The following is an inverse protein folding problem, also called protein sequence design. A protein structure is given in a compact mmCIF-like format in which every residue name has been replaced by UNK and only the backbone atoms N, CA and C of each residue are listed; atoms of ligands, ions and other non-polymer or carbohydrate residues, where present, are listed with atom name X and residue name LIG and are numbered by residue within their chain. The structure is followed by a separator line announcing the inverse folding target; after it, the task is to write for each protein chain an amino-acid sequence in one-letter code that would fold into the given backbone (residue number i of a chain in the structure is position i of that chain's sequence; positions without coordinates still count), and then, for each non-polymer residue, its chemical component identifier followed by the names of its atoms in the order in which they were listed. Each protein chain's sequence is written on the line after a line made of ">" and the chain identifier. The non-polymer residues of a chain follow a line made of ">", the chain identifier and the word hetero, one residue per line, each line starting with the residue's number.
data_IF_701303218966
#
_entry.id   IF_701303218966
#
_cell.length_a   1.000
_cell.length_b   1.000
_cell.length_c   1.000
_cell.angle_alpha   90.00
_cell.angle_beta   90.00
_cell.angle_gamma   90.00
#
_symmetry.space_group_name_H-M   'P 1'
#
loop_
_entity.id
_entity.type
_entity.pdbx_description
1 polymer ?
#
# COMPACT_ATOMS: atom_id res chain seq x y z
N UNK A 1 -26.17 12.11 -8.05
CA UNK A 1 -25.72 13.24 -6.90
C UNK A 1 -25.78 14.66 -8.27
N UNK A 2 -26.47 15.48 -7.51
CA UNK A 2 -26.58 16.74 -7.94
C UNK A 2 -26.67 16.91 -9.62
N UNK A 3 -27.88 15.62 -9.99
CA UNK A 3 -27.77 15.78 -11.42
C UNK A 3 -27.16 15.19 -12.17
N UNK A 4 -25.90 14.33 -11.41
CA UNK A 4 -24.81 13.76 -12.27
C UNK A 4 -25.47 12.31 -12.04
N UNK A 5 -24.86 11.43 -12.66
CA UNK A 5 -24.36 9.93 -13.05
C UNK A 5 -23.22 10.12 -12.37
N UNK A 6 -23.31 8.80 -10.94
CA UNK A 6 -21.89 8.95 -10.48
C UNK A 6 -22.13 7.07 -10.46
N UNK A 7 -21.25 6.99 -11.11
CA UNK A 7 -20.45 5.00 -10.84
C UNK A 7 -19.79 4.60 -9.45
N UNK A 8 -20.24 4.06 -8.81
CA UNK A 8 -19.49 3.87 -7.25
C UNK A 8 -19.16 2.25 -7.55
N UNK A 9 -17.98 1.85 -7.23
CA UNK A 9 -17.59 0.52 -7.44
C UNK A 9 -16.35 0.31 -6.78
N UNK A 10 -16.19 -0.82 -6.04
CA UNK A 10 -15.24 -1.71 -4.96
C UNK A 10 -14.98 -2.71 -5.79
N UNK A 11 -13.55 -2.87 -6.06
CA UNK A 11 -13.16 -4.19 -6.44
C UNK A 11 -11.48 -4.03 -6.11
N UNK A 12 -11.39 -5.34 -5.89
CA UNK A 12 -9.82 -5.28 -5.21
C UNK A 12 -9.15 -5.75 -6.13
N UNK A 13 -7.59 -5.17 -6.02
CA UNK A 13 -6.75 -4.70 -6.96
C UNK A 13 -5.66 -5.97 -7.14
N UNK A 14 -5.82 -6.98 -7.76
CA UNK A 14 -4.72 -8.43 -7.56
C UNK A 14 -3.24 -7.34 -8.28
N UNK A 15 -2.31 -8.84 -7.59
CA UNK A 15 -1.01 -8.56 -8.53
C UNK A 15 -0.58 -9.16 -9.92
N UNK A 16 0.32 -8.40 -10.85
CA UNK A 16 0.65 -9.54 -11.93
C UNK A 16 1.94 -10.65 -11.30
N UNK A 17 1.33 -12.09 -11.36
CA UNK A 17 2.31 -12.98 -11.12
C UNK A 17 2.86 -13.26 -11.59
N UNK A 18 2.95 -13.05 -13.82
CA UNK A 18 4.20 -13.41 -14.22
C UNK A 18 5.51 -12.02 -13.79
N UNK A 19 5.18 -11.29 -13.05
CA UNK A 19 6.56 -10.24 -12.49
C UNK A 19 6.96 -11.09 -11.23
N UNK A 20 5.97 -11.54 -10.49
CA UNK A 20 6.68 -12.16 -9.05
C UNK A 20 7.64 -13.52 -9.65
N UNK A 21 7.03 -14.09 -10.75
CA UNK A 21 7.15 -15.71 -11.01
C UNK A 21 8.35 -15.11 -11.77
N UNK A 22 9.27 -14.28 -12.55
CA UNK A 22 9.94 -13.65 -12.94
C UNK A 22 11.24 -13.65 -12.54
N UNK A 23 11.06 -13.24 -11.02
CA UNK A 23 12.12 -13.29 -9.83
C UNK A 23 12.42 -14.00 -9.43
N UNK A 24 11.81 -15.63 -9.28
CA UNK A 24 11.68 -17.18 -9.13
C UNK A 24 13.13 -17.14 -9.45
N UNK A 25 14.36 -17.79 -9.04
CA UNK A 25 15.22 -18.67 -9.97
C UNK A 25 16.64 -17.58 -10.23
N UNK A 26 16.36 -16.54 -10.12
CA UNK A 26 17.40 -15.24 -10.00
C UNK A 26 18.11 -15.43 -9.08
N UNK A 27 19.80 -15.48 -9.76
CA UNK A 27 20.62 -15.19 -8.50
C UNK A 27 20.70 -14.39 -7.41
N UNK A 28 20.02 -13.31 -7.31
CA UNK A 28 19.64 -12.75 -5.98
C UNK A 28 18.87 -13.53 -4.94
N UNK A 29 17.74 -14.02 -5.96
CA UNK A 29 16.61 -14.70 -5.01
C UNK A 29 17.42 -16.39 -4.66
N UNK A 30 18.19 -17.12 -5.06
CA UNK A 30 18.99 -18.40 -4.46
C UNK A 30 19.91 -18.11 -3.52
N UNK A 31 20.60 -16.72 -3.72
CA UNK A 31 21.26 -15.97 -2.66
C UNK A 31 20.65 -16.17 -1.70
N UNK A 32 19.82 -15.17 -1.47
CA UNK A 32 18.62 -14.91 -0.18
C UNK A 32 17.91 -16.15 0.53
N UNK A 33 17.61 -16.87 -0.51
CA UNK A 33 16.83 -18.52 -0.40
C UNK A 33 17.76 -19.27 0.23
N UNK A 34 18.66 -19.51 0.14
CA UNK A 34 20.09 -20.07 0.35
C UNK A 34 20.43 -19.78 2.14
N UNK A 35 20.70 -18.53 1.87
CA UNK A 35 20.56 -17.60 3.97
C UNK A 35 19.37 -18.21 4.77
N UNK A 36 18.06 -18.01 3.61
CA UNK A 36 17.23 -18.33 4.89
C UNK A 36 17.06 -19.76 5.20
N UNK A 37 17.14 -21.12 4.15
CA UNK A 37 17.32 -22.28 4.33
C UNK A 37 18.08 -22.80 5.60
N UNK A 38 19.31 -21.80 5.52
CA UNK A 38 20.42 -22.47 6.61
C UNK A 38 19.71 -22.38 8.03
N UNK A 39 18.99 -20.66 7.86
CA UNK A 39 18.02 -19.97 9.29
C UNK A 39 16.86 -20.90 9.48
N UNK A 40 16.29 -21.69 8.82
CA UNK A 40 15.02 -22.24 8.53
C UNK A 40 15.63 -23.69 9.31
N UNK A 41 16.58 -24.45 8.89
CA UNK A 41 17.00 -25.79 8.86
C UNK A 41 16.12 -26.69 8.46
N UNK A 42 15.93 -28.04 8.93
CA UNK A 42 14.74 -29.19 9.41
C UNK A 42 13.04 -28.16 9.60
N UNK A 43 13.17 -27.54 10.21
CA UNK A 43 12.20 -26.93 11.31
C UNK A 43 11.39 -25.80 9.90
N UNK A 44 9.46 -26.13 10.38
CA UNK A 44 9.00 -25.55 9.76
C UNK A 44 8.70 -23.96 9.64
N UNK A 45 8.79 -23.30 9.20
CA UNK A 45 8.39 -21.87 8.63
C UNK A 45 7.45 -20.96 8.92
N UNK A 46 7.18 -20.52 9.37
CA UNK A 46 6.09 -19.86 9.88
C UNK A 46 6.56 -18.12 9.57
N UNK A 47 6.44 -17.38 8.37
CA UNK A 47 6.71 -16.29 7.64
C UNK A 47 5.81 -15.30 7.89
N UNK A 48 6.44 -13.66 8.17
CA UNK A 48 5.64 -12.54 8.43
C UNK A 48 6.69 -11.46 7.84
N UNK A 49 5.97 -10.72 6.84
CA UNK A 49 6.56 -9.44 6.21
C UNK A 49 5.72 -8.32 6.66
N UNK A 50 5.84 -7.29 7.16
CA UNK A 50 4.88 -5.77 7.67
C UNK A 50 5.70 -4.98 8.16
N UNK A 51 4.85 -3.91 8.04
CA UNK A 51 5.70 -2.71 8.09
C UNK A 51 5.43 -2.13 9.85
N UNK A 52 6.31 -2.10 10.84
CA UNK A 52 6.70 -1.86 12.25
C UNK A 52 5.58 -0.48 12.22
N UNK A 53 4.62 -0.64 12.23
CA UNK A 53 3.19 -0.06 12.54
C UNK A 53 2.41 -0.68 13.55
N UNK A 54 1.92 -0.12 14.48
CA UNK A 54 1.21 -0.50 15.77
C UNK A 54 -0.49 -1.35 14.66
N UNK A 55 -0.60 -1.12 13.54
CA UNK A 55 -2.18 -1.17 12.58
C UNK A 55 -1.59 -2.38 12.50
N UNK A 56 0.01 -2.66 12.18
CA UNK A 56 0.02 -3.91 11.37
C UNK A 56 -0.17 -5.38 12.71
N UNK A 57 -0.53 -5.55 13.98
CA UNK A 57 -0.71 -6.15 14.79
C UNK A 57 0.62 -7.36 14.76
N UNK A 58 2.01 -6.47 15.07
CA UNK A 58 2.94 -7.69 15.07
C UNK A 58 3.27 -7.99 16.82
N UNK A 59 2.88 -7.26 17.80
CA UNK A 59 2.72 -7.29 19.38
C UNK A 59 1.58 -8.57 19.58
N UNK A 60 0.86 -8.17 19.05
CA UNK A 60 -0.16 -9.56 19.26
C UNK A 60 -0.13 -10.32 18.54
N UNK A 61 0.45 -10.75 17.66
CA UNK A 61 0.88 -11.71 16.57
C UNK A 61 1.83 -12.42 17.65
N UNK A 62 2.99 -11.49 18.39
CA UNK A 62 4.18 -12.11 19.29
C UNK A 62 3.60 -12.91 20.84
N UNK A 63 2.22 -12.12 20.87
CA UNK A 63 1.87 -12.53 22.11
C UNK A 63 0.98 -13.90 21.62
N UNK A 64 0.58 -14.15 20.37
CA UNK A 64 -0.13 -15.31 20.14
C UNK A 64 1.07 -16.14 19.95
N UNK A 65 2.23 -15.89 19.68
CA UNK A 65 3.35 -16.68 19.14
C UNK A 65 4.36 -17.19 20.42
N UNK A 66 4.11 -16.49 21.24
CA UNK A 66 4.80 -17.20 23.02
C UNK A 66 3.39 -17.92 23.59
N UNK A 67 2.07 -17.69 23.37
CA UNK A 67 1.06 -18.45 24.10
C UNK A 67 0.75 -19.64 23.64
N UNK A 68 0.98 -20.30 22.24
CA UNK A 68 2.03 -20.80 21.45
C UNK A 68 2.69 -22.27 22.11
N UNK A 69 3.49 -21.64 21.87
CA UNK A 69 4.91 -22.05 22.39
C UNK A 69 5.00 -22.66 23.74
N UNK A 70 4.21 -21.49 24.51
CA UNK A 70 3.94 -22.09 26.40
C UNK A 70 2.68 -23.19 26.00
N UNK A 71 1.80 -23.21 25.42
CA UNK A 71 0.96 -24.33 25.43
C UNK A 71 1.23 -25.87 24.69
N UNK A 72 2.39 -25.49 23.91
CA UNK A 72 2.79 -26.72 22.85
C UNK A 72 4.56 -26.55 22.95
N UNK A 73 5.24 -27.55 24.00
CA UNK A 73 6.11 -27.69 23.66
C UNK A 73 7.22 -28.55 22.66
N UNK A 74 6.34 -29.24 22.04
CA UNK A 74 7.10 -30.06 20.92
C UNK A 74 7.09 -29.44 19.59
N UNK A 75 6.70 -28.27 19.63
CA UNK A 75 6.48 -27.01 18.68
C UNK A 75 8.43 -26.49 18.47
N UNK A 76 8.67 -26.38 19.86
CA UNK A 76 9.55 -25.58 19.75
C UNK A 76 10.91 -25.55 19.28
N UNK A 77 10.72 -27.02 18.94
CA UNK A 77 11.97 -27.68 17.84
C UNK A 77 11.81 -27.39 16.36
N UNK A 78 10.31 -27.86 16.46
CA UNK A 78 9.91 -27.95 14.91
C UNK A 78 9.18 -26.93 14.07
N UNK A 79 9.71 -25.91 14.67
CA UNK A 79 8.95 -24.63 14.31
C UNK A 79 9.83 -23.39 14.33
N UNK A 80 9.73 -22.29 13.81
CA UNK A 80 10.72 -21.63 13.35
C UNK A 80 9.52 -20.23 12.82
N UNK A 81 9.75 -18.92 13.57
CA UNK A 81 9.11 -17.60 12.79
C UNK A 81 10.01 -16.73 12.66
N UNK A 82 10.00 -16.76 11.30
CA UNK A 82 10.77 -15.84 10.11
C UNK A 82 10.19 -14.13 9.92
N UNK A 83 10.48 -13.37 10.50
CA UNK A 83 9.81 -12.36 10.22
C UNK A 83 10.64 -10.71 10.00
N UNK A 84 10.34 -10.25 9.19
CA UNK A 84 10.33 -9.00 8.67
C UNK A 84 10.29 -7.54 8.86
N UNK A 85 10.19 -7.29 10.00
CA UNK A 85 9.97 -5.88 9.93
C UNK A 85 10.48 -4.82 8.82
N UNK A 86 9.41 -3.91 7.81
CA UNK A 86 10.08 -3.12 7.25
C UNK A 86 10.10 -1.34 8.30
N UNK A 87 11.26 -0.74 7.66
CA UNK A 87 11.20 0.42 8.77
C UNK A 87 9.99 1.66 7.93
N UNK A 88 9.42 2.18 9.14
CA UNK A 88 8.18 2.87 8.39
C UNK A 88 8.45 4.57 9.24
N UNK A 89 9.59 4.65 8.49
CA UNK A 89 10.16 5.94 8.58
C UNK A 89 9.25 6.93 8.42
N UNK A 90 8.89 7.93 9.54
CA UNK A 90 7.72 8.93 8.94
C UNK A 90 6.24 8.67 9.82
N UNK A 91 6.06 7.56 10.35
CA UNK A 91 5.05 7.09 11.54
C UNK A 91 5.19 7.44 12.74
N UNK A 92 4.59 8.12 13.08
CA UNK A 92 4.46 8.73 14.49
C UNK A 92 4.69 7.52 15.51
N UNK A 93 4.53 5.98 15.58
CA UNK A 93 4.40 5.11 16.19
C UNK A 93 5.73 4.20 15.99
N UNK A 94 6.42 4.38 14.79
CA UNK A 94 7.47 3.63 14.58
C UNK A 94 8.29 2.86 15.54
N UNK A 95 8.91 3.93 16.24
CA UNK A 95 10.15 3.95 17.44
C UNK A 95 9.33 3.33 18.51
N UNK A 96 8.86 3.26 18.60
CA UNK A 96 7.41 2.82 19.88
C UNK A 96 7.54 1.44 19.80
N UNK A 97 6.85 0.88 18.14
CA UNK A 97 6.44 -0.51 18.25
C UNK A 97 7.93 -1.33 17.71
N UNK A 98 9.05 -0.51 16.92
CA UNK A 98 10.45 -1.20 16.80
C UNK A 98 10.74 -2.12 18.23
N UNK A 99 10.87 -1.08 19.32
CA UNK A 99 11.59 -1.29 20.91
C UNK A 99 10.19 -2.34 21.31
N UNK A 100 9.06 -2.49 21.35
CA UNK A 100 8.43 -3.21 21.73
C UNK A 100 8.40 -4.62 20.74
N UNK A 101 8.40 -4.88 19.75
CA UNK A 101 8.79 -5.98 19.05
C UNK A 101 10.14 -6.67 19.34
N UNK A 102 11.11 -5.72 19.69
CA UNK A 102 12.49 -6.09 19.98
C UNK A 102 12.39 -6.67 21.49
N UNK A 103 12.09 -5.86 22.04
CA UNK A 103 11.94 -6.80 23.86
C UNK A 103 11.46 -7.92 23.38
N UNK A 104 10.06 -7.63 22.64
CA UNK A 104 9.05 -9.15 22.68
C UNK A 104 9.94 -10.48 22.24
N UNK A 105 10.75 -9.71 20.58
CA UNK A 105 11.19 -10.86 20.72
C UNK A 105 12.30 -11.73 21.60
N UNK A 106 13.47 -10.67 21.82
CA UNK A 106 14.31 -10.91 22.85
C UNK A 106 13.80 -12.26 23.96
N UNK A 107 12.42 -11.37 24.37
CA UNK A 107 11.83 -12.38 25.62
C UNK A 107 11.56 -13.68 24.89
N UNK A 108 10.67 -13.90 24.12
CA UNK A 108 10.03 -15.20 23.52
C UNK A 108 11.71 -16.26 22.93
N UNK A 109 12.36 -15.30 22.18
CA UNK A 109 13.57 -16.20 22.05
C UNK A 109 14.45 -16.93 23.76
N UNK A 110 14.37 -16.05 24.58
CA UNK A 110 15.11 -16.24 25.88
C UNK A 110 14.11 -17.17 26.22
N UNK A 111 13.26 -17.70 26.76
CA UNK A 111 12.11 -18.39 27.29
C UNK A 111 12.01 -19.61 26.29
N UNK A 112 12.17 -19.51 25.22
CA UNK A 112 11.36 -20.93 24.68
C UNK A 112 12.44 -21.33 23.47
N UNK A 113 13.82 -20.84 23.03
CA UNK A 113 14.77 -21.28 22.44
C UNK A 113 15.35 -22.28 23.19
N UNK A 114 16.00 -23.55 22.14
CA UNK A 114 17.12 -24.59 22.49
C UNK A 114 18.29 -24.27 21.51
N UNK A 115 18.73 -25.08 21.06
CA UNK A 115 19.57 -25.32 20.32
C UNK A 115 19.80 -23.62 19.06
N UNK A 116 18.62 -23.21 18.42
CA UNK A 116 18.47 -22.16 18.11
C UNK A 116 17.23 -21.20 17.75
N UNK A 117 17.48 -19.92 17.49
CA UNK A 117 16.26 -19.14 18.04
C UNK A 117 15.07 -19.17 17.18
N UNK A 118 13.77 -19.29 18.10
CA UNK A 118 12.30 -20.01 17.45
C UNK A 118 11.89 -19.17 17.03
N UNK A 119 12.08 -17.60 17.45
CA UNK A 119 11.51 -16.53 16.25
C UNK A 119 13.03 -15.70 16.06
N UNK A 120 12.70 -15.22 14.64
CA UNK A 120 13.83 -14.99 13.57
C UNK A 120 13.51 -13.53 12.87
N UNK A 121 13.60 -12.70 13.69
CA UNK A 121 13.54 -10.90 13.43
C UNK A 121 14.50 -10.53 12.90
N UNK A 122 14.26 -9.57 11.62
CA UNK A 122 15.00 -8.43 11.09
C UNK A 122 14.23 -7.73 11.08
N UNK A 123 14.77 -6.74 11.22
CA UNK A 123 14.39 -4.74 10.75
C UNK A 123 15.28 -4.34 9.40
N UNK A 124 14.39 -4.29 8.36
CA UNK A 124 15.07 -3.91 6.58
C UNK A 124 14.33 -2.10 6.31
N UNK A 125 14.59 -1.39 5.80
CA UNK A 125 14.39 -0.33 5.28
C UNK A 125 13.50 -0.68 4.03
N UNK A 126 14.15 -1.89 3.44
CA UNK A 126 13.21 -2.29 1.76
C UNK A 126 13.58 -3.87 1.68
N UNK A 127 12.51 -4.63 1.20
CA UNK A 127 12.87 -5.66 0.40
C UNK A 127 12.30 -5.61 -1.25
N UNK A 128 13.75 -5.95 -1.65
CA UNK A 128 13.46 -6.29 -3.14
C UNK A 128 12.10 -7.18 -3.67
N UNK A 129 11.84 -7.30 -4.07
CA UNK A 129 11.03 -8.57 -5.33
C UNK A 129 11.12 -9.83 -4.97
N UNK A 130 12.78 -10.00 -5.29
CA UNK A 130 13.62 -11.05 -5.21
C UNK A 130 13.68 -11.80 -3.37
N UNK A 131 14.19 -10.72 -2.47
CA UNK A 131 14.24 -10.73 -1.52
C UNK A 131 12.78 -11.68 -0.66
N UNK A 132 12.00 -10.38 -1.15
CA UNK A 132 10.86 -11.32 -0.78
C UNK A 132 10.37 -12.88 -1.27
N UNK A 133 10.35 -12.88 -2.50
CA UNK A 133 9.99 -14.14 -3.25
C UNK A 133 11.01 -15.18 -2.33
N UNK A 134 12.11 -14.63 -2.11
CA UNK A 134 13.09 -15.65 -1.10
C UNK A 134 12.18 -16.27 -0.12
N UNK A 135 11.96 -15.37 0.83
CA UNK A 135 11.32 -15.29 2.18
C UNK A 135 10.16 -16.25 1.72
N UNK A 136 9.42 -16.02 0.96
CA UNK A 136 7.66 -16.64 0.50
C UNK A 136 8.50 -18.08 0.55
N UNK A 137 9.50 -18.53 -0.38
CA UNK A 137 9.29 -19.86 -1.13
C UNK A 137 10.02 -20.65 0.72
N UNK A 138 10.33 -20.33 1.43
CA UNK A 138 10.80 -21.01 2.75
C UNK A 138 9.43 -20.95 3.24
N UNK A 139 8.51 -20.43 3.42
CA UNK A 139 7.31 -19.96 4.05
C UNK A 139 6.33 -21.35 4.03
N UNK A 140 6.57 -22.63 4.89
CA UNK A 140 4.95 -23.89 5.19
C UNK A 140 4.11 -22.58 5.53
N UNK A 141 3.90 -21.56 6.42
CA UNK A 141 2.80 -20.71 6.66
C UNK A 141 2.81 -19.55 6.44
N UNK A 142 2.19 -19.12 6.07
CA UNK A 142 1.86 -16.89 6.18
C UNK A 142 1.12 -16.52 7.19
N UNK A 143 1.80 -15.90 7.68
CA UNK A 143 1.18 -15.08 8.82
C UNK A 143 1.09 -13.75 8.62
N UNK A 144 -0.24 -13.18 8.48
CA UNK A 144 -0.69 -11.81 8.09
C UNK A 144 -2.14 -11.38 9.08
N UNK A 145 -1.48 -11.03 10.22
CA UNK A 145 -2.71 -10.68 10.98
C UNK A 145 -2.47 -9.29 11.56
N UNK A 146 -3.19 -8.39 10.57
CA UNK A 146 -3.07 -6.85 11.05
C UNK A 146 -4.23 -6.64 11.73
N UNK A 147 -4.08 -5.80 12.82
CA UNK A 147 -5.36 -5.52 13.38
C UNK A 147 -6.67 -4.42 12.21
N UNK A 148 -6.11 -3.63 11.26
CA UNK A 148 -6.60 -3.13 10.09
C UNK A 148 -5.43 -3.02 8.79
N UNK A 149 -5.95 -3.64 8.08
CA UNK A 149 -5.31 -3.03 6.77
C UNK A 149 -6.04 -3.07 5.31
N UNK A 150 -5.77 -2.14 4.23
CA UNK A 150 -6.76 -2.37 3.43
C UNK A 150 -6.09 -2.89 2.71
N UNK A 151 -5.30 -2.81 1.20
CA UNK A 151 -4.82 -3.31 -0.11
C UNK A 151 -2.73 -4.16 0.64
N UNK A 152 -2.73 -5.16 0.29
CA UNK A 152 -1.79 -5.88 1.29
C UNK A 152 -1.60 -6.65 -0.17
N UNK A 153 0.00 -6.76 -1.18
CA UNK A 153 -0.06 -7.57 -2.28
C UNK A 153 1.26 -8.65 -1.16
N UNK A 154 1.37 -8.96 -0.30
CA UNK A 154 2.43 -9.97 0.50
C UNK A 154 1.80 -11.21 0.36
N UNK A 155 0.46 -11.33 0.90
CA UNK A 155 -0.52 -12.72 0.77
C UNK A 155 -0.71 -13.12 -0.64
N UNK A 156 -0.93 -12.17 -1.69
CA UNK A 156 -0.90 -12.55 -3.25
C UNK A 156 0.84 -13.37 -3.95
N UNK A 157 1.45 -11.91 -3.58
CA UNK A 157 2.91 -12.43 -3.84
C UNK A 157 3.15 -14.03 -3.18
N UNK A 158 3.39 -13.97 -2.03
CA UNK A 158 2.92 -15.72 -1.41
C UNK A 158 2.91 -16.93 -2.11
N UNK A 159 1.47 -16.55 -2.55
CA UNK A 159 0.64 -17.77 -3.13
C UNK A 159 1.43 -18.00 -4.62
N UNK A 160 1.77 -16.59 -5.09
CA UNK A 160 2.30 -17.06 -6.71
C UNK A 160 3.11 -17.68 -6.54
N UNK A 161 4.05 -17.33 -5.66
CA UNK A 161 5.60 -17.82 -5.49
C UNK A 161 5.28 -19.63 -5.35
N UNK A 162 4.49 -19.85 -4.57
CA UNK A 162 4.12 -21.04 -4.33
C UNK A 162 3.36 -21.98 -5.43
N UNK A 163 2.85 -21.19 -6.20
CA UNK A 163 2.09 -22.01 -7.45
C UNK A 163 2.43 -22.33 -7.93
N UNK A 164 3.91 -21.40 -8.32
CA UNK A 164 5.06 -21.61 -8.82
C UNK A 164 5.50 -22.87 -8.51
N UNK A 165 6.04 -23.23 -7.54
CA UNK A 165 6.73 -24.40 -6.98
C UNK A 165 6.11 -25.43 -6.97
N UNK A 166 4.66 -25.21 -6.94
CA UNK A 166 4.05 -26.56 -6.95
C UNK A 166 3.81 -27.15 -5.60
N UNK A 167 3.48 -26.57 -4.22
CA UNK A 167 3.23 -26.77 -3.26
C UNK A 167 2.61 -25.63 -2.52
N UNK A 168 2.02 -25.99 -1.40
CA UNK A 168 0.73 -25.95 -1.10
C UNK A 168 0.56 -25.33 0.47
N UNK A 169 1.08 -24.36 0.40
CA UNK A 169 1.30 -23.51 2.38
C UNK A 169 0.18 -23.24 2.80
N UNK A 170 -0.22 -23.06 3.92
CA UNK A 170 -1.23 -22.77 4.52
C UNK A 170 -1.07 -21.01 4.85
N UNK A 171 -2.11 -20.29 5.05
CA UNK A 171 -2.59 -18.52 5.11
C UNK A 171 -3.40 -18.71 6.38
N UNK A 172 -2.60 -17.87 6.95
CA UNK A 172 -3.42 -17.54 8.41
C UNK A 172 -3.52 -15.52 8.10
N UNK A 173 -4.92 -14.99 7.99
CA UNK A 173 -5.27 -13.88 7.83
C UNK A 173 -5.78 -13.22 8.64
N UNK A 174 -5.71 -12.10 8.83
CA UNK A 174 -6.77 -11.01 9.59
C UNK A 174 -7.78 -10.77 8.80
N UNK A 175 -9.08 -11.43 9.76
CA UNK A 175 -10.55 -11.27 9.07
C UNK A 175 -10.48 -9.59 8.99
N UNK A 176 -9.87 -8.41 9.36
CA UNK A 176 -10.02 -7.30 9.50
C UNK A 176 -8.96 -6.70 8.00
N UNK A 177 -7.90 -7.39 6.54
CA UNK A 177 -7.65 -7.08 5.79
C UNK A 177 -8.37 -6.97 4.36
N UNK A 178 -8.60 -6.29 3.49
CA UNK A 178 -9.66 -6.34 2.50
C UNK A 178 -8.87 -7.62 2.29
N UNK A 179 -8.02 -8.26 1.91
CA UNK A 179 -7.22 -9.40 1.28
C UNK A 179 -8.51 -10.73 1.95
N UNK A 180 -9.29 -10.67 2.99
CA UNK A 180 -9.61 -11.61 3.75
C UNK A 180 -11.45 -11.72 3.08
N UNK A 181 -11.73 -10.40 2.25
CA UNK A 181 -13.01 -10.71 1.12
C UNK A 181 -12.88 -11.33 -0.03
N UNK A 182 -11.73 -11.92 -0.33
CA UNK A 182 -11.58 -12.59 -1.76
C UNK A 182 -10.40 -13.85 -1.77
N UNK A 183 -9.69 -14.45 -0.31
CA UNK A 183 -8.83 -15.38 -0.41
C UNK A 183 -9.62 -16.04 0.35
N UNK A 184 -10.87 -16.39 0.17
CA UNK A 184 -11.40 -17.62 0.84
C UNK A 184 -11.09 -19.21 1.45
N UNK A 185 -9.36 -19.53 0.78
CA UNK A 185 -8.66 -21.00 1.40
C UNK A 185 -7.90 -20.16 2.89
N UNK A 186 -8.18 -19.37 3.05
CA UNK A 186 -7.14 -18.73 4.09
C UNK A 186 -7.71 -19.10 5.71
N UNK A 187 -6.89 -19.37 6.49
CA UNK A 187 -7.78 -19.49 7.76
C UNK A 187 -7.74 -18.16 8.56
N UNK A 188 -9.05 -17.69 8.64
CA UNK A 188 -9.49 -16.36 9.33
C UNK A 188 -8.82 -16.32 10.72
N UNK A 189 -8.32 -15.42 11.21
CA UNK A 189 -8.05 -15.01 12.54
C UNK A 189 -8.55 -13.51 12.98
N UNK A 190 -9.30 -13.35 14.21
CA UNK A 190 -9.51 -11.35 14.86
C UNK A 190 -7.97 -11.95 15.62
N UNK A 191 -7.14 -10.68 14.87
CA UNK A 191 -6.10 -10.43 15.89
C UNK A 191 -6.12 -9.84 17.46
N UNK A 192 -7.02 -9.53 17.59
CA UNK A 192 -7.19 -9.42 18.98
C UNK A 192 -7.74 -10.66 19.78
N UNK A 193 -7.64 -11.93 19.82
CA UNK A 193 -7.89 -12.85 19.83
C UNK A 193 -6.82 -13.68 19.97
N UNK A 194 -6.14 -13.70 20.91
CA UNK A 194 -5.07 -14.43 21.04
C UNK A 194 -4.78 -15.74 21.10
N UNK A 195 -6.11 -16.05 21.87
CA UNK A 195 -6.40 -17.80 21.84
C UNK A 195 -7.18 -18.49 20.04
N UNK A 196 -7.84 -17.44 19.67
CA UNK A 196 -8.32 -18.01 18.36
C UNK A 196 -6.70 -18.38 17.62
N UNK A 197 -6.11 -16.78 17.07
CA UNK A 197 -4.90 -16.77 16.56
C UNK A 197 -3.89 -17.81 16.80
N UNK A 198 -3.90 -18.43 18.33
CA UNK A 198 -3.16 -19.95 18.31
C UNK A 198 -3.70 -20.79 18.03
N UNK A 199 -4.64 -21.18 17.83
CA UNK A 199 -6.02 -22.38 17.47
C UNK A 199 -5.19 -22.24 15.67
N UNK A 200 -5.42 -20.64 15.11
CA UNK A 200 -5.13 -21.05 13.86
C UNK A 200 -4.03 -21.28 13.39
N UNK A 201 -2.84 -20.98 14.06
CA UNK A 201 -1.04 -21.65 13.98
C UNK A 201 -1.53 -23.11 14.27
N UNK A 202 -1.60 -23.07 15.37
CA UNK A 202 -1.80 -24.76 15.59
C UNK A 202 -2.45 -25.61 13.97
N UNK A 203 -3.47 -25.20 13.52
CA UNK A 203 -4.48 -25.61 12.08
C UNK A 203 -3.52 -25.38 12.00
N UNK A 204 -2.95 -24.84 10.95
CA UNK A 204 -1.76 -24.06 9.64
C UNK A 204 -0.98 -25.11 10.04
N UNK A 205 -0.25 -25.49 11.05
CA UNK A 205 0.86 -26.25 11.22
C UNK A 205 0.70 -27.45 11.19
N UNK A 206 -0.48 -27.96 11.56
CA UNK A 206 -0.81 -29.42 11.53
C UNK A 206 -2.27 -29.81 10.20
N UNK A 207 -2.30 -28.70 9.21
CA UNK A 207 -3.15 -29.34 8.50
C UNK A 207 -3.01 -30.23 8.04
N UNK A 208 -3.95 -31.09 7.72
CA UNK A 208 -3.52 -32.57 6.22
C UNK A 208 -3.01 -32.01 4.80
N UNK A 209 -2.52 -33.20 4.32
CA UNK A 209 -2.41 -32.76 3.13
C UNK A 209 -3.35 -32.45 2.34
N UNK A 210 -4.68 -32.81 1.82
CA UNK A 210 -5.19 -33.10 0.94
C UNK A 210 -6.22 -31.65 1.73
N UNK A 211 -6.37 -31.21 2.83
CA UNK A 211 -7.27 -29.80 2.86
C UNK A 211 -6.04 -28.62 3.05
N UNK A 212 -4.84 -29.00 3.40
CA UNK A 212 -3.99 -27.71 2.25
C UNK A 212 -4.24 -27.19 1.31
N UNK A 213 -4.03 -28.64 0.38
CA UNK A 213 -3.77 -28.76 -1.05
C UNK A 213 -5.11 -28.31 -1.56
N UNK A 214 -6.54 -28.25 -1.01
CA UNK A 214 -7.48 -27.86 -1.53
C UNK A 214 -7.59 -26.50 -1.08
N UNK A 215 -7.31 -26.05 -0.08
CA UNK A 215 -7.54 -24.65 1.12
C UNK A 215 -6.61 -23.79 -0.17
N UNK A 216 -5.46 -24.33 -1.15
CA UNK A 216 -4.42 -23.60 -1.46
C UNK A 216 -4.85 -23.78 -3.01
N UNK A 217 -5.50 -24.23 -3.45
CA UNK A 217 -6.12 -23.96 -4.98
C UNK A 217 -7.37 -23.19 -4.70
N UNK A 218 -7.66 -22.94 -4.02
CA UNK A 218 -8.96 -21.86 -3.76
C UNK A 218 -8.25 -20.45 -3.76
N UNK A 219 -6.75 -20.64 -3.41
CA UNK A 219 -6.26 -19.44 -3.15
C UNK A 219 -5.07 -18.88 -4.42
N UNK A 220 -5.08 -19.95 -5.04
CA UNK A 220 -4.22 -19.94 -6.45
C UNK A 220 -4.99 -19.29 -7.35
N UNK A 221 -5.73 -20.16 -7.55
CA UNK A 221 -7.08 -19.96 -8.58
C UNK A 221 -7.72 -18.63 -7.97
N UNK A 222 -7.74 -17.98 -7.41
CA UNK A 222 -8.37 -16.70 -7.36
C UNK A 222 -7.11 -15.66 -7.71
N UNK A 223 -5.85 -15.70 -7.12
CA UNK A 223 -4.74 -14.64 -7.71
C UNK A 223 -4.23 -14.77 -9.03
N UNK A 224 -4.33 -16.09 -9.27
CA UNK A 224 -3.89 -16.24 -10.73
C UNK A 224 -4.92 -15.92 -11.98
N UNK A 225 -6.29 -15.97 -11.51
CA UNK A 225 -7.27 -15.05 -12.54
C UNK A 225 -7.32 -13.81 -12.53
N UNK A 226 -7.31 -13.57 -11.45
CA UNK A 226 -7.58 -12.03 -10.85
C UNK A 226 -5.84 -11.18 -10.54
N UNK A 227 -5.15 -11.04 -12.16
CA UNK A 227 -4.16 -9.88 -12.05
C UNK A 227 -4.55 -8.71 -12.15
N UNK A 228 -3.52 -8.27 -11.91
CA UNK A 228 -3.75 -6.39 -11.82
C UNK A 228 -3.76 -5.77 -13.71
N UNK A 229 -3.78 -6.64 -14.49
CA UNK A 229 -4.49 -6.48 -16.10
C UNK A 229 -5.74 -6.46 -16.06
N UNK A 230 -6.24 -7.52 -15.56
CA UNK A 230 -8.10 -8.09 -15.06
C UNK A 230 -8.73 -6.96 -14.61
N UNK A 231 -7.73 -6.49 -13.53
CA UNK A 231 -8.44 -5.38 -12.73
C UNK A 231 -8.78 -3.58 -13.43
N UNK A 232 -7.35 -3.58 -14.22
CA UNK A 232 -7.77 -2.01 -15.09
C UNK A 232 -8.40 -2.59 -16.45
N UNK A 233 -8.38 -3.74 -16.91
CA UNK A 233 -9.06 -3.58 -17.91
C UNK A 233 -11.15 -3.56 -17.26
N UNK A 234 -11.40 -4.10 -15.98
CA UNK A 234 -12.60 -3.68 -15.30
C UNK A 234 -13.12 -2.33 -15.16
N UNK A 235 -11.92 -2.16 -14.80
CA UNK A 235 -11.76 -0.20 -14.25
C UNK A 235 -12.26 0.65 -15.56
N UNK A 236 -11.56 0.39 -16.85
CA UNK A 236 -12.04 0.58 -17.43
C UNK A 236 -13.14 0.45 -18.23
N UNK A 237 -13.46 -0.60 -18.49
CA UNK A 237 -14.86 -1.15 -18.33
C UNK A 237 -15.93 0.00 -17.85
N UNK A 238 -15.98 0.21 -17.02
CA UNK A 238 -16.74 0.52 -15.68
C UNK A 238 -16.40 2.39 -16.47
N UNK A 239 -15.48 2.95 -16.24
CA UNK A 239 -15.41 3.88 -17.17
C UNK A 239 -16.48 4.29 -18.38
N UNK A 240 -15.98 3.44 -19.14
CA UNK A 240 -16.68 3.40 -20.64
C UNK A 240 -18.37 2.62 -20.13
N UNK A 241 -18.76 2.79 -19.21
CA UNK A 241 -20.60 2.28 -18.71
C UNK A 241 -20.60 3.44 -18.46
N UNK A 242 -20.20 4.37 -18.64
CA UNK A 242 -20.92 5.79 -17.79
C UNK A 242 -21.16 6.39 -18.96
N UNK A 243 -22.64 6.92 -18.50
CA UNK A 243 -23.20 7.64 -19.93
C UNK A 243 -22.95 8.73 -20.14
N UNK A 244 -21.86 9.49 -21.31
CA UNK A 244 -21.74 10.81 -21.59
C UNK A 244 -22.39 11.37 -21.50
N UNK A 245 -22.72 12.89 -21.00
CA UNK A 245 -23.81 13.60 -21.39
C UNK A 245 -23.58 14.66 -22.48
N UNK A 246 -23.96 13.96 -23.12
CA UNK A 246 -24.12 14.50 -24.45
C UNK A 246 -24.57 16.10 -24.74
N UNK A 247 -25.14 16.65 -23.59
CA UNK A 247 -25.04 18.17 -23.56
C UNK A 247 -23.89 19.00 -22.73
N UNK A 248 -23.07 17.61 -22.11
CA UNK A 248 -21.78 18.50 -21.36
C UNK A 248 -20.79 19.40 -22.85
N UNK A 249 -20.36 20.59 -22.92
CA UNK A 249 -19.54 20.60 -23.27
C UNK A 249 -18.02 20.42 -22.32
N UNK A 250 -17.20 19.56 -23.03
CA UNK A 250 -15.91 19.30 -22.28
C UNK A 250 -14.71 20.30 -22.85
N UNK A 251 -14.33 20.74 -21.90
CA UNK A 251 -13.08 22.08 -22.56
C UNK A 251 -11.47 21.51 -21.78
N UNK A 252 -10.95 20.65 -22.69
CA UNK A 252 -9.84 20.34 -21.92
C UNK A 252 -8.94 21.82 -21.88
N UNK A 253 -8.71 21.89 -20.52
CA UNK A 253 -7.90 22.56 -19.83
C UNK A 253 -6.40 22.15 -19.54
N UNK A 254 -5.00 22.53 -20.37
CA UNK A 254 -3.85 22.31 -20.47
C UNK A 254 -3.10 21.28 -21.37
N UNK A 255 -1.80 21.45 -21.28
CA UNK A 255 -1.20 20.44 -22.39
C UNK A 255 -0.51 19.37 -21.56
N UNK A 256 -0.56 18.32 -21.86
CA UNK A 256 0.50 16.86 -21.39
C UNK A 256 -0.90 16.45 -20.42
N UNK A 257 0.27 15.71 -19.51
CA UNK A 257 -0.32 14.73 -18.12
C UNK A 257 -1.23 15.65 -17.14
N UNK A 258 -0.79 16.99 -17.68
CA UNK A 258 -1.92 18.04 -16.59
C UNK A 258 -3.69 18.53 -17.50
N UNK A 259 -3.78 17.15 -18.04
CA UNK A 259 -5.45 17.92 -18.46
C UNK A 259 -5.96 17.86 -17.10
N UNK A 260 -7.10 18.78 -17.29
CA UNK A 260 -8.41 19.35 -16.75
C UNK A 260 -9.52 19.05 -17.55
N UNK A 261 -10.34 18.15 -17.50
CA UNK A 261 -11.61 18.27 -18.31
C UNK A 261 -12.69 18.93 -17.40
N UNK A 262 -13.30 20.02 -17.62
CA UNK A 262 -14.29 20.55 -17.25
C UNK A 262 -15.46 20.27 -17.45
N UNK A 263 -16.62 19.88 -16.84
CA UNK A 263 -18.16 19.81 -17.94
C UNK A 263 -18.37 21.13 -17.59
N UNK A 264 -18.92 22.28 -18.66
CA UNK A 264 -19.83 23.01 -19.00
C UNK A 264 -20.85 22.79 -19.05
N UNK A 265 -21.80 23.52 -18.04
CA UNK A 265 -23.08 23.38 -17.96
C UNK A 265 -23.85 24.05 -19.37
N UNK A 266 -24.78 24.19 -19.67
CA UNK A 266 -25.26 24.77 -20.59
C UNK A 266 -25.33 26.44 -20.80
N UNK A 267 -25.44 26.83 -19.60
CA UNK A 267 -25.57 28.03 -19.32
C UNK A 267 -24.24 28.75 -18.86
N UNK A 268 -22.79 27.99 -19.22
CA UNK A 268 -21.68 28.61 -19.16
C UNK A 268 -21.56 29.57 -20.28
N UNK A 269 -21.10 30.74 -20.30
CA UNK A 269 -20.11 31.23 -20.92
C UNK A 269 -18.99 31.44 -20.94
N UNK A 270 -18.36 31.26 -22.08
CA UNK A 270 -16.71 31.52 -21.96
C UNK A 270 -16.77 32.97 -21.88
N UNK A 271 -15.65 33.55 -21.18
CA UNK A 271 -15.34 35.01 -21.29
C UNK A 271 -14.31 35.27 -22.34
N UNK A 272 -14.59 36.03 -22.97
CA UNK A 272 -13.75 36.14 -24.33
C UNK A 272 -13.16 37.46 -23.90
N UNK A 273 -11.68 37.42 -24.64
CA UNK A 273 -10.74 38.22 -24.14
C UNK A 273 -11.06 39.50 -24.69
N UNK A 274 -11.69 39.79 -25.67
CA UNK A 274 -12.27 41.35 -25.92
C UNK A 274 -13.17 41.98 -24.72
N UNK A 275 -13.95 41.35 -24.35
CA UNK A 275 -14.99 41.80 -23.40
C UNK A 275 -14.03 42.30 -21.96
N UNK A 276 -13.24 41.70 -21.64
CA UNK A 276 -11.85 41.42 -20.08
C UNK A 276 -10.88 42.92 -20.66
N UNK A 277 -10.75 42.77 -22.38
CA UNK A 277 -9.86 44.33 -22.04
C UNK A 277 -10.66 44.84 -22.41
N UNK A 278 -11.78 45.15 -22.56
CA UNK A 278 -12.91 46.56 -22.55
C UNK A 278 -12.82 47.20 -21.31
N UNK A 279 -13.51 46.09 -20.91
CA UNK A 279 -13.69 46.43 -18.84
C UNK A 279 -12.45 46.49 -18.25
N UNK A 280 -11.54 45.80 -18.52
CA UNK A 280 -10.17 46.13 -18.00
C UNK A 280 -10.15 48.10 -18.31
N UNK A 281 -9.91 48.41 -19.29
CA UNK A 281 -10.01 50.31 -20.22
C UNK A 281 -11.14 50.79 -19.00
N UNK A 282 -12.40 50.37 -18.94
CA UNK A 282 -13.26 51.10 -18.27
C UNK A 282 -13.06 51.16 -17.53
N UNK A 283 -12.22 50.28 -16.83
CA UNK A 283 -12.77 49.75 -15.07
C UNK A 283 -11.52 51.52 -14.38
N UNK A 284 -12.55 52.26 -13.66
CA UNK A 284 -11.71 53.30 -12.62
C UNK A 284 -10.96 52.68 -11.33
N UNK A 285 -11.23 51.37 -11.05
CA UNK A 285 -10.55 50.95 -9.95
C UNK A 285 -10.39 49.19 -10.36
N UNK A 286 -9.62 48.78 -10.17
CA UNK A 286 -9.45 46.79 -10.25
C UNK A 286 -9.19 46.26 -9.33
N UNK A 287 -9.13 44.82 -9.25
CA UNK A 287 -8.69 44.43 -7.94
C UNK A 287 -8.45 42.78 -8.97
N UNK A 288 -7.18 42.67 -8.55
CA UNK A 288 -6.77 41.04 -9.42
C UNK A 288 -6.71 39.87 -8.56
N UNK A 289 -7.34 39.05 -7.93
CA UNK A 289 -7.12 37.67 -7.12
C UNK A 289 -6.15 36.55 -7.82
N UNK A 290 -5.32 36.08 -7.44
CA UNK A 290 -4.75 35.42 -8.26
C UNK A 290 -3.87 34.03 -6.79
N UNK A 291 -4.38 32.76 -7.52
CA UNK A 291 -3.75 31.69 -6.78
C UNK A 291 -2.80 31.72 -6.65
N UNK A 292 -1.41 31.40 -5.75
CA UNK A 292 -0.23 30.73 -5.59
C UNK A 292 0.07 29.39 -6.42
N UNK A 293 -0.59 28.88 -5.84
CA UNK A 293 -0.09 27.15 -6.36
C UNK A 293 -0.93 26.82 -7.60
N UNK A 294 0.05 26.36 -8.74
CA UNK A 294 -0.37 25.81 -10.05
C UNK A 294 -0.84 26.93 -10.49
N UNK A 295 -0.52 28.44 -10.68
CA UNK A 295 -0.95 29.66 -11.24
C UNK A 295 -0.02 30.05 -10.98
N UNK A 296 1.03 30.91 -9.73
CA UNK A 296 2.08 31.55 -9.76
C UNK A 296 3.31 30.84 -9.83
N UNK A 297 3.26 29.63 -8.91
CA UNK A 297 4.26 28.65 -8.85
C UNK A 297 3.89 27.48 -9.58
N UNK A 298 4.23 26.25 -9.89
CA UNK A 298 4.80 24.99 -10.77
C UNK A 298 4.53 23.97 -9.27
N UNK A 299 3.08 23.38 -9.40
CA UNK A 299 2.91 22.39 -8.44
C UNK A 299 3.82 20.95 -8.48
N UNK A 300 3.81 20.85 -9.94
CA UNK A 300 5.08 19.43 -10.20
C UNK A 300 6.02 18.82 -9.42
N UNK A 301 6.42 19.66 -8.85
CA UNK A 301 7.95 19.62 -7.97
C UNK A 301 7.90 19.43 -6.68
N UNK A 302 6.66 19.23 -6.47
CA UNK A 302 6.69 18.61 -4.55
C UNK A 302 6.94 17.54 -4.66
N UNK A 303 7.77 16.71 -4.39
CA UNK A 303 7.75 15.62 -4.02
C UNK A 303 7.41 15.50 -2.87
N UNK A 304 6.47 14.20 -2.48
CA UNK A 304 5.72 13.98 -1.02
C UNK A 304 6.03 14.45 0.03
N UNK A 305 7.53 14.89 0.35
CA UNK A 305 8.13 15.84 2.12
C UNK A 305 8.12 16.84 1.80
N UNK A 306 7.73 17.45 0.94
CA UNK A 306 8.01 19.14 0.98
C UNK A 306 6.29 19.11 0.57
N UNK A 307 5.29 18.52 0.32
CA UNK A 307 4.03 18.64 0.46
C UNK A 307 3.80 19.34 1.95
N UNK A 308 4.44 18.30 2.83
CA UNK A 308 3.71 18.24 4.07
C UNK A 308 4.66 19.21 4.61
N UNK A 309 5.73 20.12 4.31
CA UNK A 309 6.12 20.56 5.06
C UNK A 309 5.63 22.24 5.08
N UNK A 310 5.12 22.35 3.60
CA UNK A 310 4.43 23.47 3.17
C UNK A 310 3.21 23.63 3.85
N UNK A 311 2.11 22.79 4.63
CA UNK A 311 1.28 22.56 5.42
C UNK A 311 1.59 22.95 6.78
N UNK A 312 2.84 22.33 7.29
CA UNK A 312 3.43 22.76 8.53
C UNK A 312 4.08 24.09 8.76
N UNK A 313 4.33 25.76 7.82
CA UNK A 313 4.48 26.52 7.98
C UNK A 313 6.48 26.50 8.02
N UNK A 314 6.85 25.77 7.68
CA UNK A 314 8.27 25.32 7.93
C UNK A 314 9.10 24.87 6.11
N UNK A 315 8.18 25.30 5.28
CA UNK A 315 8.56 24.98 3.90
C UNK A 315 9.15 26.56 3.13
N UNK A 316 10.35 26.61 2.48
CA UNK A 316 11.00 27.46 2.11
C UNK A 316 9.92 27.53 1.12
N UNK A 317 9.05 28.50 1.07
CA UNK A 317 8.51 29.34 -0.41
C UNK A 317 8.91 29.66 -1.60
N UNK A 318 8.86 29.19 -2.29
CA UNK A 318 9.14 28.98 -4.13
C UNK A 318 8.58 30.24 -4.64
N UNK A 319 9.95 30.68 -4.95
CA UNK A 319 9.74 32.39 -5.84
C UNK A 319 9.29 31.78 -7.09
N UNK A 320 8.12 32.66 -7.44
CA UNK A 320 7.68 33.20 -8.67
C UNK A 320 8.90 33.06 -9.97
N UNK A 321 8.87 32.62 -11.17
CA UNK A 321 9.47 32.47 -12.01
C UNK A 321 9.77 34.35 -12.68
N UNK A 322 11.15 34.51 -12.65
CA UNK A 322 11.64 35.68 -12.94
C UNK A 322 10.38 36.29 -14.17
N UNK A 323 10.24 35.83 -15.19
CA UNK A 323 8.50 35.75 -16.13
C UNK A 323 7.50 36.28 -15.49
N UNK A 324 6.91 35.18 -14.55
CA UNK A 324 5.72 35.84 -13.69
C UNK A 324 5.65 37.04 -13.00
N UNK A 325 7.36 37.56 -12.25
CA UNK A 325 7.25 38.24 -11.28
C UNK A 325 7.39 39.49 -12.42
N UNK A 326 7.80 39.77 -13.16
CA UNK A 326 7.90 40.49 -14.58
C UNK A 326 6.37 41.35 -14.66
N UNK A 327 5.63 40.18 -14.85
CA UNK A 327 4.11 40.36 -15.16
C UNK A 327 3.09 40.77 -14.61
N UNK A 328 3.66 40.48 -13.27
CA UNK A 328 3.01 40.82 -11.56
C UNK A 328 3.75 42.64 -11.46
N UNK A 329 4.74 42.68 -11.51
CA UNK A 329 5.23 43.89 -11.47
C UNK A 329 4.87 45.14 -12.38
N UNK A 330 4.24 44.39 -13.60
CA UNK A 330 3.57 45.42 -15.00
C UNK A 330 2.29 45.67 -14.23
N UNK A 331 1.57 44.51 -13.94
CA UNK A 331 0.04 44.45 -13.36
C UNK A 331 0.13 45.45 -12.42
N UNK A 332 1.15 45.58 -11.22
CA UNK A 332 1.18 46.82 -10.04
C UNK A 332 0.99 48.17 -10.78
N UNK A 333 1.77 48.39 -11.64
CA UNK A 333 2.17 49.27 -12.30
C UNK A 333 1.17 50.38 -12.43
N UNK A 334 -0.07 49.53 -12.75
CA UNK A 334 -1.52 50.56 -13.34
C UNK A 334 -1.63 51.28 -11.93
N UNK A 335 -2.29 52.40 -12.16
CA UNK A 335 -3.18 53.39 -11.06
C UNK A 335 -4.31 52.39 -10.69
N UNK A 336 -4.72 52.74 -9.32
CA UNK A 336 -6.13 51.86 -9.10
C UNK A 336 -6.35 50.52 -9.37
N UNK A 337 -4.95 49.72 -8.97
CA UNK A 337 -5.33 48.36 -9.16
C UNK A 337 -4.90 47.59 -8.43
N UNK A 338 -5.36 46.67 -7.40
CA UNK A 338 -4.72 46.03 -6.44
C UNK A 338 -4.63 44.63 -6.83
N UNK A 339 -3.66 43.89 -6.17
CA UNK A 339 -3.14 42.76 -6.44
C UNK A 339 -3.00 41.66 -5.23
N UNK A 340 -3.99 40.77 -5.10
CA UNK A 340 -3.93 39.77 -4.25
C UNK A 340 -3.72 38.46 -4.64
N UNK A 341 -2.47 37.68 -3.79
CA UNK A 341 -2.14 36.44 -3.85
C UNK A 341 -2.71 35.83 -2.72
N UNK A 342 -3.54 34.38 -3.25
CA UNK A 342 -4.54 33.76 -2.62
C UNK A 342 -3.84 32.45 -2.34
#
# INVERSE_FOLDING_TARGET
>A
YNGRHILASASFMGIEPKVIQATVGTPAYEEQRAKLQRVVGARTAVVTVCYLERLKGLPLQLQAIASLLMAHKDLREKVVFVIYGLSAEGCSDYESSREEVAEMVARINHLFSTAAPVVVFQEVPFLSAAQRAAIWSVGSVLACTPIREGMNAFPLEFITVHAQQRDAPAVVLSEFTAAARVLSGALYVNPWSVTETVQAYRKALLLPREEREGRFEKLAGYVLNNPTSHWIHMLLKDIASIPLNKEAKEISLGLGYHRRVIEMKPNFKQLQAHFLADAWKEARQRAVFLDYGGTLVDQDNYKGIDRLRAFSGKGAWRVPPSRVLEALSRICCYKNTWVFVV
#
